data_IF_697609626089
#
_entry.id   IF_697609626089
#
_cell.length_a   1.000
_cell.length_b   1.000
_cell.length_c   1.000
_cell.angle_alpha   90.00
_cell.angle_beta   90.00
_cell.angle_gamma   90.00
#
_symmetry.space_group_name_H-M   'P 1'
#
loop_
_entity.id
_entity.type
_entity.pdbx_description
1 polymer ?
#
# COMPACT_ATOMS: atom_id res chain seq x y z
N UNK A 1 -10.40 10.44 -4.74
CA UNK A 1 -9.02 9.74 -4.34
C UNK A 1 -7.85 10.49 -3.34
N UNK A 2 -7.13 10.41 -2.64
CA UNK A 2 -6.15 11.14 -2.16
C UNK A 2 -5.51 11.41 -3.21
N UNK A 3 -5.87 13.58 -3.36
CA UNK A 3 -5.26 14.42 -4.15
C UNK A 3 -4.19 14.40 -4.19
N UNK A 4 -3.56 14.39 -5.56
CA UNK A 4 -1.85 14.94 -4.61
C UNK A 4 -1.88 16.12 -4.82
N UNK A 5 -1.83 16.30 -3.38
CA UNK A 5 -2.15 17.72 -2.64
C UNK A 5 -0.70 18.17 -2.94
N UNK A 6 -0.62 19.55 -3.28
CA UNK A 6 0.74 20.79 -3.10
C UNK A 6 1.16 20.19 -1.95
N UNK A 7 1.31 19.67 -0.66
CA UNK A 7 1.86 19.27 0.55
C UNK A 7 2.60 18.01 0.59
N UNK A 8 3.32 17.56 0.69
CA UNK A 8 4.39 16.53 1.02
C UNK A 8 3.64 15.60 1.96
N UNK A 9 2.75 15.43 2.46
CA UNK A 9 1.70 14.90 3.99
C UNK A 9 0.56 14.73 3.80
N UNK A 10 0.14 13.63 2.79
CA UNK A 10 -1.16 12.93 2.93
C UNK A 10 -1.23 12.06 4.17
N UNK A 11 -1.94 11.96 5.02
CA UNK A 11 -2.58 11.47 5.85
C UNK A 11 -3.62 10.18 5.25
N UNK A 12 -3.52 9.29 5.45
CA UNK A 12 -4.95 8.13 5.10
C UNK A 12 -5.08 6.85 6.28
N UNK A 13 -5.81 5.94 6.54
CA UNK A 13 -5.69 5.17 7.20
C UNK A 13 -5.56 3.50 6.29
N UNK A 14 -4.56 3.76 5.74
CA UNK A 14 -3.74 2.70 4.71
C UNK A 14 -2.55 1.99 5.92
N UNK A 15 -1.67 2.92 6.75
CA UNK A 15 -0.87 2.21 7.43
C UNK A 15 -0.71 3.21 8.51
N UNK A 16 -1.62 3.09 9.79
CA UNK A 16 -0.91 3.53 10.96
C UNK A 16 -0.60 2.64 12.32
N UNK A 17 0.72 3.25 12.30
CA UNK A 17 1.01 2.26 13.76
C UNK A 17 1.38 3.46 15.10
N UNK A 18 0.74 2.71 16.01
CA UNK A 18 0.64 3.15 17.48
C UNK A 18 0.86 2.07 18.83
N UNK A 19 1.10 2.67 19.87
CA UNK A 19 1.09 2.01 21.08
C UNK A 19 -0.33 1.47 21.33
N UNK A 20 -0.54 0.26 21.76
CA UNK A 20 -2.08 0.27 22.42
C UNK A 20 -2.94 1.62 23.25
N UNK A 21 -3.81 2.11 23.05
CA UNK A 21 -4.50 2.70 24.00
C UNK A 21 -4.54 4.32 22.84
N UNK A 22 -3.87 4.17 22.07
CA UNK A 22 -3.89 5.48 21.39
C UNK A 22 -4.73 6.37 21.31
N UNK A 23 -4.94 8.06 22.00
CA UNK A 23 -5.65 8.78 21.79
C UNK A 23 -6.04 8.94 20.55
N UNK A 24 -5.50 9.02 19.61
CA UNK A 24 -5.21 9.29 18.34
C UNK A 24 -6.45 8.47 17.51
N UNK A 25 -6.25 7.21 17.77
CA UNK A 25 -7.09 6.35 16.83
C UNK A 25 -8.23 6.15 17.66
N UNK A 26 -8.32 6.37 19.03
CA UNK A 26 -9.49 6.72 19.44
C UNK A 26 -10.82 7.50 18.96
N UNK A 27 -10.38 8.68 19.01
CA UNK A 27 -10.42 9.68 17.81
C UNK A 27 -11.69 9.03 16.10
N UNK A 28 -10.50 8.72 16.07
CA UNK A 28 -10.54 8.15 14.26
C UNK A 28 -11.47 7.08 14.41
N UNK A 29 -11.35 6.62 14.98
CA UNK A 29 -12.70 5.63 15.25
C UNK A 29 -14.02 6.38 15.78
N UNK A 30 -14.04 6.93 16.75
CA UNK A 30 -15.53 7.70 16.69
C UNK A 30 -15.85 8.75 16.05
N UNK A 31 -14.81 8.74 14.70
CA UNK A 31 -15.63 9.86 13.76
C UNK A 31 -16.18 8.79 12.58
N UNK A 32 -16.02 7.26 12.61
CA UNK A 32 -16.24 6.55 11.83
C UNK A 32 -18.02 6.02 12.45
N UNK A 33 -18.30 6.92 13.62
CA UNK A 33 -19.66 7.27 13.21
C UNK A 33 -20.89 7.42 12.35
N UNK A 34 -20.05 8.35 11.48
CA UNK A 34 -20.72 9.36 10.50
C UNK A 34 -20.28 8.80 9.02
N UNK A 35 -20.12 7.37 9.23
CA UNK A 35 -19.45 6.55 7.85
C UNK A 35 -20.15 6.63 6.95
N UNK A 36 -20.22 6.91 5.75
CA UNK A 36 -20.71 6.71 4.42
C UNK A 36 -20.03 5.89 3.33
N UNK A 37 -20.71 4.96 2.96
CA UNK A 37 -20.14 3.81 2.21
C UNK A 37 -19.90 4.55 0.50
N UNK A 38 -20.56 5.37 0.10
CA UNK A 38 -20.81 6.14 -1.07
C UNK A 38 -19.73 7.07 -1.10
N UNK A 39 -18.76 7.54 0.04
CA UNK A 39 -18.03 8.27 0.14
C UNK A 39 -16.67 7.46 1.27
N UNK A 40 -15.53 6.50 -0.15
CA UNK A 40 -14.70 5.73 0.75
C UNK A 40 -13.75 7.27 1.05
N UNK A 41 -13.26 8.14 -0.22
CA UNK A 41 -11.97 9.02 0.30
C UNK A 41 -12.17 9.95 1.81
N UNK A 42 -13.71 10.18 1.46
CA UNK A 42 -14.48 10.92 3.34
C UNK A 42 -13.68 10.17 4.46
N UNK A 43 -13.58 8.57 4.57
CA UNK A 43 -13.17 8.18 5.99
C UNK A 43 -12.07 7.97 6.10
N UNK A 44 -11.46 7.47 4.72
CA UNK A 44 -10.11 7.15 4.42
C UNK A 44 -9.62 8.19 4.40
N UNK A 45 -9.29 8.96 3.80
CA UNK A 45 -8.63 10.14 3.44
C UNK A 45 -8.76 11.67 3.98
N UNK A 46 -10.14 11.75 3.63
CA UNK A 46 -10.42 13.16 4.60
C UNK A 46 -10.44 13.11 6.03
N UNK A 47 -11.00 12.20 6.66
CA UNK A 47 -11.52 12.59 8.11
C UNK A 47 -9.73 12.26 9.06
N UNK A 48 -8.80 11.17 8.62
CA UNK A 48 -7.41 11.48 9.08
C UNK A 48 -6.78 12.51 9.07
N UNK A 49 -6.92 13.10 7.29
CA UNK A 49 -5.96 14.50 7.21
C UNK A 49 -6.59 15.51 8.56
N UNK A 50 -8.10 15.67 8.02
CA UNK A 50 -8.42 16.81 9.33
C UNK A 50 -8.37 16.91 11.00
N UNK A 51 -8.39 15.14 11.08
CA UNK A 51 -7.96 15.19 12.52
C UNK A 51 -6.51 15.11 12.82
N UNK A 52 -5.52 14.93 11.84
CA UNK A 52 -4.03 15.21 12.11
C UNK A 52 -3.99 16.36 12.02
N UNK A 53 -4.47 17.73 11.42
CA UNK A 53 -4.36 18.94 11.70
C UNK A 53 -5.12 19.82 12.72
N UNK A 54 -6.44 19.08 13.39
CA UNK A 54 -6.01 19.20 14.56
C UNK A 54 -5.97 19.04 15.91
N UNK A 55 -5.88 17.80 15.55
CA UNK A 55 -4.80 17.08 17.04
C UNK A 55 -3.30 16.50 16.41
N UNK A 56 -2.61 18.08 16.05
CA UNK A 56 -1.28 17.75 15.59
C UNK A 56 -0.16 17.00 16.89
N UNK A 57 -0.42 17.37 18.17
CA UNK A 57 0.15 16.53 18.73
C UNK A 57 -0.17 14.98 19.35
N UNK A 58 -1.25 14.57 18.93
CA UNK A 58 -1.10 13.18 18.87
C UNK A 58 -0.80 12.48 17.75
N UNK A 59 -0.43 13.05 17.02
CA UNK A 59 -0.19 12.15 15.65
C UNK A 59 1.15 12.95 15.05
N UNK A 60 1.99 12.19 14.69
CA UNK A 60 3.60 12.00 13.84
C UNK A 60 2.83 11.96 12.09
N UNK A 61 2.81 12.70 11.27
CA UNK A 61 2.65 12.44 9.81
C UNK A 61 3.90 12.96 9.04
N UNK A 62 4.49 11.24 8.72
CA UNK A 62 5.58 10.65 7.98
C UNK A 62 5.96 11.17 6.52
N UNK A 63 6.74 11.59 5.88
CA UNK A 63 7.16 11.69 4.63
C UNK A 63 6.26 10.13 3.90
N UNK A 64 5.83 10.35 2.82
CA UNK A 64 5.24 10.35 1.67
C UNK A 64 6.04 8.75 1.21
N UNK A 65 7.42 8.49 1.43
CA UNK A 65 8.38 8.12 0.92
C UNK A 65 8.00 6.77 2.04
N UNK A 66 7.56 6.86 3.16
CA UNK A 66 7.61 5.93 4.28
C UNK A 66 6.73 4.71 4.09
N UNK A 67 5.47 4.91 3.69
CA UNK A 67 4.67 4.11 3.90
C UNK A 67 4.27 3.89 2.44
N UNK A 68 3.74 4.84 1.72
CA UNK A 68 2.25 5.36 0.90
C UNK A 68 3.15 5.42 -0.57
N UNK A 69 4.87 5.63 -1.34
CA UNK A 69 5.25 5.99 -2.57
C UNK A 69 5.08 4.17 -2.49
N UNK A 70 5.24 3.46 -3.55
CA UNK A 70 5.27 4.22 -5.23
C UNK A 70 3.62 4.61 -5.10
N UNK A 71 3.47 5.77 -5.77
CA UNK A 71 1.92 6.18 -5.88
C UNK A 71 1.29 5.10 -6.86
N UNK A 72 -0.33 5.18 -6.69
CA UNK A 72 -1.25 4.58 -8.21
C UNK A 72 -0.69 4.99 -9.17
N UNK A 73 -0.85 5.95 -9.70
CA UNK A 73 -0.29 6.21 -11.01
C UNK A 73 1.45 5.96 -11.37
N UNK A 74 1.90 5.35 -10.64
CA UNK A 74 3.34 5.21 -10.41
C UNK A 74 3.59 3.32 -10.60
N UNK A 75 2.58 3.00 -11.07
CA UNK A 75 2.81 0.92 -10.87
C UNK A 75 3.94 0.55 -11.55
N UNK A 76 4.48 1.62 -12.31
CA UNK A 76 5.50 0.52 -13.38
C UNK A 76 6.03 0.51 -12.45
N UNK A 77 6.52 1.54 -11.65
CA UNK A 77 8.33 1.13 -10.72
C UNK A 77 7.81 -0.08 -9.87
N UNK A 78 6.81 -0.46 -9.55
CA UNK A 78 6.84 -2.15 -9.22
C UNK A 78 6.84 -3.10 -10.20
N UNK A 79 5.94 -2.98 -11.28
CA UNK A 79 5.74 -4.49 -11.98
C UNK A 79 6.56 -4.02 -13.25
N UNK A 80 6.92 -2.94 -13.59
CA UNK A 80 7.46 -3.15 -14.95
C UNK A 80 9.09 -2.97 -14.51
N UNK A 81 9.53 -1.89 -13.78
CA UNK A 81 11.02 -2.09 -13.35
C UNK A 81 11.60 -2.52 -12.14
N UNK A 82 12.66 -2.96 -12.42
CA UNK A 82 13.45 -3.83 -11.52
C UNK A 82 14.78 -3.29 -10.51
N UNK A 83 14.11 -1.66 -10.66
CA UNK A 83 15.36 -1.09 -9.37
C UNK A 83 14.96 0.29 -8.42
N UNK A 84 13.42 0.12 -8.34
CA UNK A 84 12.92 0.75 -7.34
C UNK A 84 13.47 0.52 -5.74
N UNK A 85 13.65 2.04 -5.20
CA UNK A 85 14.69 2.38 -4.66
C UNK A 85 13.67 2.20 -3.14
N UNK A 86 14.05 1.30 -2.01
CA UNK A 86 12.99 1.05 -0.35
C UNK A 86 13.81 1.60 0.95
N UNK A 87 15.04 2.34 0.53
CA UNK A 87 15.70 2.90 1.16
C UNK A 87 15.41 3.71 2.82
N UNK A 88 14.13 4.25 2.14
CA UNK A 88 13.42 5.34 2.55
C UNK A 88 12.02 4.61 3.06
N UNK A 89 11.26 3.40 2.35
CA UNK A 89 9.79 2.74 2.32
C UNK A 89 9.98 1.60 3.79
N UNK A 90 9.43 1.44 4.23
CA UNK A 90 8.78 0.39 5.00
C UNK A 90 7.44 -0.59 4.88
N UNK A 91 6.63 0.30 3.95
CA UNK A 91 5.43 -0.32 3.14
C UNK A 91 5.46 0.18 1.80
N UNK A 92 4.92 -0.68 1.02
CA UNK A 92 4.42 -0.50 -0.30
C UNK A 92 3.08 -1.07 -0.60
N UNK A 93 2.14 -0.22 -1.31
CA UNK A 93 0.70 -0.29 -1.10
C UNK A 93 1.02 -1.10 -2.82
N UNK A 94 0.44 -2.25 -3.40
CA UNK A 94 0.56 -3.14 -4.74
C UNK A 94 -0.86 -2.54 -5.74
N UNK A 95 -1.82 -1.92 -5.09
CA UNK A 95 -2.97 -1.37 -5.73
C UNK A 95 -3.48 -2.29 -6.89
N UNK A 96 -3.83 -3.31 -6.16
CA UNK A 96 -4.55 -4.49 -7.06
C UNK A 96 -6.03 -3.81 -7.84
N UNK A 97 -6.62 -3.10 -7.81
CA UNK A 97 -7.49 -2.70 -8.34
C UNK A 97 -7.11 -1.89 -9.63
N UNK A 98 -5.89 -1.33 -9.96
CA UNK A 98 -5.25 -1.02 -10.90
C UNK A 98 -4.67 -1.51 -11.72
N UNK A 99 -3.80 -2.68 -10.95
CA UNK A 99 -2.63 -3.66 -11.25
C UNK A 99 -3.03 -4.92 -12.05
N UNK A 100 -4.50 -5.18 -11.15
CA UNK A 100 -4.80 -6.91 -11.71
C UNK A 100 -5.32 -7.13 -13.30
N UNK A 101 -5.82 -6.36 -14.03
CA UNK A 101 -6.25 -6.69 -15.36
C UNK A 101 -4.62 -6.53 -16.31
N UNK A 102 -3.79 -5.72 -15.73
CA UNK A 102 -2.88 -5.22 -16.19
C UNK A 102 -1.23 -6.28 -16.26
N UNK A 103 -1.41 -6.57 -14.60
CA UNK A 103 -0.15 -7.49 -14.25
C UNK A 103 -0.42 -8.45 -13.22
N UNK A 104 -1.36 -8.92 -12.64
CA UNK A 104 -1.49 -9.70 -11.93
C UNK A 104 -2.43 -10.65 -12.28
N UNK A 105 -3.29 -10.75 -13.64
CA UNK A 105 -4.21 -11.39 -13.92
C UNK A 105 -3.94 -12.58 -14.39
N UNK A 106 -2.37 -12.46 -15.16
CA UNK A 106 -1.43 -13.65 -16.11
C UNK A 106 -0.54 -14.07 -15.16
N UNK A 107 -0.89 -13.90 -13.44
CA UNK A 107 0.52 -14.25 -12.54
C UNK A 107 0.07 -15.90 -12.64
N UNK A 108 1.06 -16.35 -12.82
CA UNK A 108 1.17 -17.95 -12.61
C UNK A 108 2.93 -18.51 -11.46
N UNK A 109 2.88 -19.94 -11.07
CA UNK A 109 4.17 -20.02 -10.36
C UNK A 109 5.33 -19.60 -11.19
N UNK A 110 4.98 -19.88 -12.18
CA UNK A 110 6.28 -19.87 -13.73
C UNK A 110 6.96 -18.39 -13.75
N UNK A 111 5.80 -17.43 -14.32
CA UNK A 111 6.22 -15.97 -14.20
C UNK A 111 6.52 -15.26 -12.58
N UNK A 112 6.30 -15.75 -11.78
CA UNK A 112 6.62 -15.46 -10.61
C UNK A 112 8.21 -15.74 -10.18
N UNK A 113 8.63 -17.09 -10.37
CA UNK A 113 9.57 -16.96 -10.29
C UNK A 113 10.60 -15.88 -11.94
N UNK A 114 10.12 -16.17 -12.81
CA UNK A 114 10.84 -15.46 -13.98
C UNK A 114 10.99 -13.77 -13.95
N UNK A 115 9.59 -13.03 -13.48
CA UNK A 115 9.38 -12.03 -13.52
C UNK A 115 10.83 -11.11 -13.09
N UNK A 116 11.13 -10.32 -13.95
CA UNK A 116 12.40 -9.33 -13.46
C UNK A 116 12.51 -7.89 -13.52
N UNK A 117 10.88 -7.87 -12.50
CA UNK A 117 10.60 -6.37 -11.94
C UNK A 117 10.75 -6.54 -10.38
N UNK A 118 10.84 -5.19 -9.69
CA UNK A 118 10.59 -5.16 -8.11
C UNK A 118 9.50 -6.32 -7.71
N UNK A 119 8.21 -5.74 -8.12
CA UNK A 119 7.34 -6.89 -7.55
C UNK A 119 7.51 -8.62 -7.90
N UNK A 120 8.00 -8.53 -8.91
CA UNK A 120 8.88 -10.13 -9.27
C UNK A 120 10.18 -10.46 -7.85
N UNK A 121 10.96 -9.45 -8.06
CA UNK A 121 11.11 -10.11 -6.48
C UNK A 121 11.09 -9.91 -5.25
N UNK A 122 9.73 -9.28 -4.92
CA UNK A 122 9.21 -9.14 -3.68
C UNK A 122 8.25 -10.33 -3.40
N UNK A 123 7.56 -10.83 -4.68
CA UNK A 123 7.33 -12.49 -4.67
C UNK A 123 7.78 -13.22 -3.88
N UNK A 124 8.82 -13.50 -4.98
CA UNK A 124 10.14 -14.21 -4.65
C UNK A 124 10.53 -14.36 -3.13
N UNK A 125 11.04 -13.18 -3.17
CA UNK A 125 11.32 -13.23 -1.03
C UNK A 125 10.13 -13.36 -0.39
N UNK A 126 8.59 -13.03 -0.83
CA UNK A 126 7.51 -13.12 0.67
C UNK A 126 7.15 -14.92 0.03
N UNK A 127 7.22 -15.56 -0.47
CA UNK A 127 6.95 -17.00 -1.15
C UNK A 127 7.76 -17.93 -0.87
N UNK A 128 9.36 -17.48 -1.01
CA UNK A 128 9.83 -18.50 -1.35
C UNK A 128 9.99 -19.23 -2.28
N UNK A 129 11.75 -19.72 -3.43
CA UNK A 129 12.15 -19.89 -4.52
C UNK A 129 11.20 -21.62 -4.21
N UNK A 130 11.55 -22.26 -3.70
CA UNK A 130 11.19 -24.06 -3.53
C UNK A 130 10.03 -23.70 -3.51
N UNK A 131 9.13 -23.20 -2.74
CA UNK A 131 7.64 -22.83 -2.97
C UNK A 131 6.88 -22.52 -4.49
N UNK A 132 7.36 -21.41 -5.46
CA UNK A 132 7.28 -21.33 -6.32
C UNK A 132 7.56 -22.42 -7.16
N UNK A 133 8.69 -23.13 -7.00
CA UNK A 133 8.99 -24.22 -7.95
C UNK A 133 7.78 -25.44 -7.66
N UNK A 134 7.30 -25.86 -6.49
CA UNK A 134 6.46 -26.83 -5.69
C UNK A 134 5.25 -26.60 -7.09
N UNK A 135 4.84 -25.70 -6.59
CA UNK A 135 3.26 -24.90 -7.21
C UNK A 135 3.47 -24.55 -8.52
N UNK A 136 4.89 -24.95 -9.44
CA UNK A 136 5.04 -24.75 -10.92
C UNK A 136 4.56 -26.06 -11.34
N UNK A 137 5.12 -27.24 -10.63
CA UNK A 137 5.27 -28.79 -11.51
C UNK A 137 3.85 -29.43 -10.89
N UNK A 138 3.14 -28.75 -10.01
CA UNK A 138 1.91 -29.42 -9.73
C UNK A 138 0.40 -28.90 -10.71
N UNK A 139 1.04 -27.22 -11.60
CA UNK A 139 0.43 -26.69 -12.34
C UNK A 139 0.31 -27.41 -13.78
N UNK A 140 1.13 -28.52 -13.67
CA UNK A 140 1.71 -29.18 -15.19
C UNK A 140 1.26 -30.49 -15.52
N UNK A 141 0.01 -30.84 -14.18
CA UNK A 141 -0.53 -32.24 -14.28
C UNK A 141 -1.67 -31.96 -14.38
#
# INVERSE_FOLDING_TARGET
MAHQDRYNKTACNAVIISQPNSIFLKRLLDAYQSFNQNCWACHSVQVPRQLSLIYQSEVTILPSETFFRPYWSETKQLYVYNNYNFTKNYACHLWSKLTDKKYLQSLTPHTALTLNSTFGRMLRYAIGTDTLNQLNQTSTT
#
